data_IF_409920293989
#
_entry.id   IF_409920293989
#
_cell.length_a   1.000
_cell.length_b   1.000
_cell.length_c   1.000
_cell.angle_alpha   90.00
_cell.angle_beta   90.00
_cell.angle_gamma   90.00
#
_symmetry.space_group_name_H-M   'P 1'
#
loop_
_entity.id
_entity.type
_entity.pdbx_description
1 polymer ?
#
# COMPACT_ATOMS: atom_id res chain seq x y z
N UNK A 1 -18.90 -5.70 10.91
CA UNK A 1 -17.21 -5.64 10.05
C UNK A 1 -16.36 -5.16 10.64
N UNK A 2 -15.38 -5.93 10.43
CA UNK A 2 -13.97 -4.68 11.44
C UNK A 2 -13.84 -3.93 9.89
N UNK A 3 -13.52 -2.76 10.23
CA UNK A 3 -12.86 -1.86 9.34
C UNK A 3 -11.53 -1.95 9.57
N UNK A 4 -10.91 -2.03 7.97
CA UNK A 4 -9.86 -1.52 7.88
C UNK A 4 -9.32 -0.55 7.14
N UNK A 5 -7.69 -0.35 7.86
CA UNK A 5 -6.75 -0.01 6.68
C UNK A 5 -5.81 -0.49 5.86
N UNK A 6 -5.38 -0.02 4.86
CA UNK A 6 -4.96 -0.97 4.20
C UNK A 6 -3.28 0.34 3.76
N UNK A 7 -2.05 -0.96 3.01
CA UNK A 7 -0.92 0.06 2.54
C UNK A 7 -1.31 -0.58 0.81
N UNK A 8 -1.29 -0.13 0.08
CA UNK A 8 -1.48 -0.36 -1.44
C UNK A 8 -0.56 -0.13 -2.33
N UNK A 9 0.12 -1.24 -3.08
CA UNK A 9 1.43 -0.88 -3.92
C UNK A 9 0.45 -1.58 -5.04
N UNK A 10 1.31 -1.08 -6.00
CA UNK A 10 0.39 -0.84 -7.84
C UNK A 10 1.74 -1.48 -8.36
N UNK A 11 1.53 -2.48 -9.35
CA UNK A 11 2.22 -2.67 -10.73
C UNK A 11 1.35 -2.86 -11.80
N UNK A 12 2.33 -2.79 -12.66
CA UNK A 12 2.03 -3.13 -14.29
C UNK A 12 1.70 -5.07 -14.45
N UNK A 13 1.03 -5.59 -14.44
CA UNK A 13 1.33 -6.67 -15.25
C UNK A 13 0.75 -7.94 -16.20
N UNK A 14 1.54 -8.86 -16.31
CA UNK A 14 1.17 -9.71 -17.49
C UNK A 14 1.54 -11.05 -17.10
N UNK A 15 0.89 -12.13 -17.97
CA UNK A 15 1.23 -13.56 -17.58
C UNK A 15 2.67 -13.72 -17.50
N UNK A 16 3.37 -13.07 -17.93
CA UNK A 16 4.98 -13.61 -18.08
C UNK A 16 5.84 -13.04 -17.09
N UNK A 17 5.02 -11.67 -16.08
CA UNK A 17 6.06 -11.25 -14.99
C UNK A 17 5.05 -10.90 -13.73
N UNK A 18 4.01 -11.76 -13.45
CA UNK A 18 2.82 -12.31 -12.10
C UNK A 18 3.72 -12.94 -11.28
N UNK A 19 4.63 -14.09 -11.83
CA UNK A 19 5.12 -14.77 -10.52
C UNK A 19 6.26 -13.58 -10.13
N UNK A 20 7.04 -12.97 -11.60
CA UNK A 20 8.22 -12.28 -10.61
C UNK A 20 7.83 -11.00 -9.74
N UNK A 21 6.71 -10.43 -9.94
CA UNK A 21 5.95 -9.51 -8.81
C UNK A 21 5.36 -9.85 -7.74
N UNK A 22 5.01 -11.20 -7.28
CA UNK A 22 4.65 -11.71 -6.50
C UNK A 22 6.23 -12.18 -5.65
N UNK A 23 7.05 -12.85 -6.42
CA UNK A 23 8.47 -13.24 -5.93
C UNK A 23 9.26 -12.06 -5.00
N UNK A 24 8.72 -10.72 -5.81
CA UNK A 24 9.31 -9.53 -5.34
C UNK A 24 8.48 -9.08 -4.04
N UNK A 25 7.15 -8.95 -4.18
CA UNK A 25 6.31 -8.35 -3.06
C UNK A 25 6.88 -9.74 -1.40
N UNK A 26 7.09 -10.84 -2.18
CA UNK A 26 7.06 -11.75 -0.84
C UNK A 26 8.63 -11.22 -0.17
N UNK A 27 9.80 -11.16 -1.19
CA UNK A 27 10.77 -10.45 -0.73
C UNK A 27 10.87 -9.46 0.19
N UNK A 28 10.21 -8.74 -0.06
CA UNK A 28 9.65 -7.26 1.03
C UNK A 28 8.90 -8.05 1.98
N UNK A 29 8.49 -8.63 2.03
CA UNK A 29 8.07 -9.42 3.13
C UNK A 29 8.73 -9.66 3.90
N UNK A 30 9.83 -10.88 3.66
CA UNK A 30 10.51 -11.52 4.66
C UNK A 30 11.62 -10.30 5.05
N UNK A 31 11.85 -9.47 4.03
CA UNK A 31 13.29 -8.34 4.84
C UNK A 31 12.11 -7.40 6.33
N UNK A 32 10.64 -7.03 5.72
CA UNK A 32 10.04 -6.60 7.11
C UNK A 32 10.09 -7.38 8.21
N UNK A 33 10.72 -8.71 7.76
CA UNK A 33 10.32 -9.88 8.81
C UNK A 33 9.34 -10.81 9.18
N UNK A 34 8.98 -10.68 8.00
CA UNK A 34 7.52 -12.14 7.59
C UNK A 34 8.33 -13.15 8.12
N UNK A 35 8.16 -13.84 9.19
CA UNK A 35 8.30 -15.47 9.46
C UNK A 35 6.70 -16.71 9.22
N UNK A 36 5.75 -16.24 8.92
CA UNK A 36 4.72 -16.80 8.59
C UNK A 36 4.75 -17.52 7.20
N UNK A 37 5.16 -19.11 7.58
CA UNK A 37 5.06 -19.82 6.15
C UNK A 37 4.09 -19.98 5.29
N UNK A 38 2.91 -19.85 6.36
CA UNK A 38 1.85 -19.88 4.99
C UNK A 38 1.25 -18.38 4.55
N UNK A 39 1.74 -17.81 4.80
CA UNK A 39 1.53 -15.87 3.99
C UNK A 39 2.35 -16.64 2.98
N UNK A 40 3.78 -17.20 3.24
CA UNK A 40 4.90 -16.81 2.07
C UNK A 40 4.24 -18.26 0.95
N UNK A 41 3.50 -19.17 1.77
CA UNK A 41 3.72 -20.89 0.93
C UNK A 41 2.49 -19.91 -0.03
N UNK A 42 1.29 -18.99 0.54
CA UNK A 42 -0.13 -18.55 -0.12
C UNK A 42 0.48 -17.69 -1.66
N UNK A 43 1.46 -16.71 -1.02
CA UNK A 43 1.30 -15.56 -2.25
C UNK A 43 2.56 -16.59 -3.45
N UNK A 44 3.23 -18.38 -3.38
CA UNK A 44 3.33 -18.93 -3.89
C UNK A 44 2.20 -19.36 -5.02
N UNK A 45 1.30 -19.40 -4.29
CA UNK A 45 -0.19 -20.01 -5.09
C UNK A 45 -1.16 -19.34 -5.65
N UNK A 46 -0.55 -17.63 -5.79
CA UNK A 46 -1.44 -17.07 -6.76
C UNK A 46 -1.16 -17.43 -8.29
N UNK A 47 -2.00 -17.44 -8.86
CA UNK A 47 -2.10 -17.67 -9.83
C UNK A 47 -2.44 -16.59 -10.86
N UNK A 48 -2.63 -16.59 -12.60
CA UNK A 48 -3.18 -15.92 -13.23
C UNK A 48 -4.89 -16.01 -13.35
N UNK A 49 -5.35 -14.81 -13.15
CA UNK A 49 -7.02 -15.09 -13.21
C UNK A 49 -6.97 -15.86 -14.36
N UNK A 50 -8.67 -16.26 -14.30
CA UNK A 50 -9.27 -17.05 -15.70
C UNK A 50 -10.11 -16.06 -16.12
N UNK A 51 -10.74 -15.64 -15.18
CA UNK A 51 -11.54 -14.53 -15.36
C UNK A 51 -11.88 -13.02 -14.49
N UNK A 52 -12.19 -11.73 -15.42
CA UNK A 52 -12.32 -11.16 -14.70
C UNK A 52 -13.32 -11.05 -12.58
N UNK A 53 -14.31 -12.27 -12.80
CA UNK A 53 -14.15 -11.97 -11.26
C UNK A 53 -13.75 -12.83 -10.80
N UNK A 54 -12.76 -13.86 -11.08
CA UNK A 54 -11.57 -14.67 -10.17
C UNK A 54 -10.38 -13.28 -9.94
N UNK A 55 -10.56 -12.72 -10.44
CA UNK A 55 -9.49 -11.21 -10.74
C UNK A 55 -9.77 -10.70 -9.09
N UNK A 56 -10.82 -10.28 -8.37
CA UNK A 56 -11.12 -9.99 -7.33
C UNK A 56 -11.43 -10.87 -6.11
N UNK A 57 -10.20 -11.71 -5.63
CA UNK A 57 -10.44 -12.91 -5.16
C UNK A 57 -9.39 -13.32 -4.01
N UNK A 58 -8.00 -12.99 -4.23
CA UNK A 58 -7.12 -13.53 -3.44
C UNK A 58 -6.80 -13.36 -2.22
N UNK A 59 -7.59 -13.63 -1.30
CA UNK A 59 -7.31 -12.93 0.36
C UNK A 59 -6.87 -14.01 1.02
N UNK A 60 -5.92 -13.76 1.80
CA UNK A 60 -5.45 -14.51 2.44
C UNK A 60 -5.66 -13.33 4.08
N UNK A 61 -6.96 -13.92 4.36
CA UNK A 61 -7.78 -13.95 5.62
C UNK A 61 -7.50 -14.35 7.23
N UNK A 62 -5.42 -14.16 7.24
CA UNK A 62 -5.28 -14.50 9.08
C UNK A 62 -4.21 -13.46 9.54
N UNK A 63 -3.78 -13.40 10.55
CA UNK A 63 -3.27 -12.34 10.90
C UNK A 63 -2.08 -12.68 10.91
N UNK A 64 -0.80 -12.07 10.77
CA UNK A 64 0.70 -12.48 10.83
C UNK A 64 1.43 -10.88 10.93
N UNK A 65 2.64 -11.01 11.24
CA UNK A 65 3.43 -9.78 12.11
C UNK A 65 4.51 -9.53 11.65
N UNK A 66 4.74 -8.58 11.08
CA UNK A 66 5.76 -7.74 10.12
C UNK A 66 6.76 -7.00 12.15
N UNK A 67 8.14 -7.28 11.68
CA UNK A 67 9.08 -6.81 12.32
C UNK A 67 9.87 -5.65 11.57
N UNK A 68 9.24 -4.11 11.15
CA UNK A 68 9.94 -3.38 10.08
C UNK A 68 11.25 -2.88 11.07
N UNK A 69 11.38 -2.78 12.41
CA UNK A 69 12.43 -2.49 12.63
C UNK A 69 13.04 -2.84 13.85
N UNK A 70 14.46 -3.62 13.86
CA UNK A 70 15.17 -4.27 15.18
C UNK A 70 14.70 -3.46 15.82
N UNK A 71 14.71 -4.27 16.83
CA UNK A 71 13.60 -3.75 18.87
C UNK A 71 12.37 -3.21 18.64
N UNK A 72 12.14 -3.06 17.90
CA UNK A 72 10.43 -2.54 17.98
C UNK A 72 9.89 -3.54 17.83
N UNK A 73 8.82 -3.22 18.91
CA UNK A 73 7.06 -3.98 18.75
C UNK A 73 6.65 -4.29 17.61
N UNK A 74 6.40 -5.79 17.29
CA UNK A 74 6.07 -5.98 15.65
C UNK A 74 4.59 -5.42 15.40
N UNK A 75 4.29 -5.15 14.46
CA UNK A 75 3.40 -5.01 13.71
C UNK A 75 2.22 -5.50 13.35
N UNK A 76 1.13 -5.93 13.72
CA UNK A 76 0.07 -7.17 13.38
C UNK A 76 -0.71 -6.57 12.22
N UNK A 77 -0.47 -7.62 11.16
CA UNK A 77 -1.36 -7.43 10.19
C UNK A 77 -2.75 -7.94 10.60
N UNK A 78 -3.66 -7.54 9.57
CA UNK A 78 -5.08 -8.50 9.74
C UNK A 78 -4.90 -9.64 8.59
N UNK A 79 -4.41 -9.28 7.49
CA UNK A 79 -4.22 -10.10 6.23
C UNK A 79 -3.82 -9.56 5.01
N UNK A 80 -4.00 -10.02 4.26
CA UNK A 80 -3.56 -9.65 2.75
C UNK A 80 -4.58 -9.70 1.55
N UNK A 81 -4.57 -9.17 0.89
CA UNK A 81 -5.29 -9.19 -0.76
C UNK A 81 -4.79 -8.32 -1.49
N UNK A 82 -5.21 -9.56 -2.90
CA UNK A 82 -4.29 -9.46 -3.79
C UNK A 82 -5.59 -8.97 -5.15
N UNK A 83 -5.43 -7.98 -5.74
CA UNK A 83 -6.84 -7.52 -6.91
C UNK A 83 -6.42 -7.33 -8.18
N UNK A 84 -6.71 -8.05 -8.85
CA UNK A 84 -6.17 -7.79 -10.31
C UNK A 84 -6.94 -7.05 -10.90
N UNK A 85 -6.79 -5.66 -11.52
CA UNK A 85 -7.63 -5.08 -12.40
C UNK A 85 -7.33 -5.14 -14.09
N UNK A 86 -8.70 -5.94 -14.51
CA UNK A 86 -8.35 -6.05 -16.29
C UNK A 86 -9.27 -4.94 -16.84
N UNK A 87 -9.59 -5.36 -17.85
CA UNK A 87 -9.32 -3.91 -18.71
C UNK A 87 -11.23 -3.16 -19.14
N UNK A 88 -11.28 -3.69 -18.07
CA UNK A 88 -13.59 -3.28 -17.95
C UNK A 88 -13.44 -1.81 -17.01
N UNK A 89 -12.41 -1.14 -16.42
CA UNK A 89 -12.55 -0.03 -15.83
C UNK A 89 -12.18 1.02 -16.04
N UNK A 90 -11.89 1.36 -17.59
CA UNK A 90 -11.20 2.67 -18.24
C UNK A 90 -11.67 2.66 -19.83
N UNK A 91 -12.95 3.20 -19.73
CA UNK A 91 -12.76 3.07 -21.65
C UNK A 91 -12.61 4.35 -22.29
N UNK A 92 -11.13 4.80 -21.73
CA UNK A 92 -10.64 5.96 -22.23
C UNK A 92 -9.36 6.08 -22.55
N UNK A 93 -8.66 4.13 -22.91
CA UNK A 93 -7.21 4.35 -23.12
C UNK A 93 -7.47 3.13 -24.00
N UNK A 94 -7.22 3.33 -24.84
CA UNK A 94 -6.75 2.33 -25.91
C UNK A 94 -5.18 1.36 -25.51
N UNK A 95 -6.12 -0.03 -25.40
CA UNK A 95 -5.14 -0.82 -24.38
C UNK A 95 -4.60 -0.25 -23.35
N UNK A 96 -5.01 0.04 -22.47
CA UNK A 96 -4.37 -0.01 -20.86
C UNK A 96 -3.84 -0.97 -20.28
N UNK A 97 -2.80 -0.43 -19.50
CA UNK A 97 -2.25 -2.00 -19.02
C UNK A 97 -2.89 -2.62 -18.38
N UNK A 98 -3.22 -3.75 -17.44
CA UNK A 98 -3.14 -4.49 -16.77
C UNK A 98 -2.24 -4.28 -15.49
N UNK A 99 -3.30 -3.89 -14.46
CA UNK A 99 -2.81 -3.42 -12.80
C UNK A 99 -2.70 -4.50 -11.90
N UNK A 100 -1.67 -4.81 -11.08
CA UNK A 100 -1.90 -5.85 -9.56
C UNK A 100 -2.08 -4.97 -8.83
N UNK A 101 -2.85 -5.19 -7.63
CA UNK A 101 -2.88 -4.45 -6.16
C UNK A 101 -2.34 -5.39 -5.30
N UNK A 102 -1.26 -4.84 -4.41
CA UNK A 102 -1.24 -5.87 -3.35
C UNK A 102 -1.48 -5.08 -2.11
N UNK A 103 -2.26 -5.26 -1.16
CA UNK A 103 -3.31 -4.78 -0.20
C UNK A 103 -2.59 -5.46 1.45
N UNK A 104 -1.87 -4.82 2.23
CA UNK A 104 -1.34 -5.12 3.23
C UNK A 104 -2.35 -4.43 4.22
N UNK A 105 -3.51 -5.39 4.70
CA UNK A 105 -4.50 -5.20 6.09
C UNK A 105 -4.07 -5.11 6.88
N UNK A 106 -4.61 -3.92 7.82
CA UNK A 106 -4.35 -3.20 9.20
C UNK A 106 -6.06 -3.54 9.86
N UNK A 107 -6.23 -3.77 11.14
CA UNK A 107 -7.64 -3.56 11.92
C UNK A 107 -7.71 -2.65 12.45
N UNK A 108 -8.30 -1.72 12.12
CA UNK A 108 -8.24 0.01 12.51
C UNK A 108 -8.92 -0.28 13.80
N UNK A 109 -9.39 -0.97 14.76
CA UNK A 109 -9.24 -0.95 16.50
C UNK A 109 -8.23 -1.38 16.71
N UNK A 110 -7.48 -1.75 16.04
CA UNK A 110 -5.73 -2.10 16.60
C UNK A 110 -4.80 -0.64 16.33
N UNK A 111 -5.05 -0.08 15.50
CA UNK A 111 -4.27 1.09 15.06
C UNK A 111 -4.42 2.38 15.31
N UNK A 112 -6.03 2.52 15.62
CA UNK A 112 -6.26 3.69 15.68
C UNK A 112 -6.65 3.82 16.68
N UNK A 113 -6.42 5.24 17.61
CA UNK A 113 -7.26 5.64 18.83
C UNK A 113 -8.56 5.77 18.92
N UNK A 114 -9.66 5.09 20.31
CA UNK A 114 -11.00 4.84 19.66
C UNK A 114 -12.17 6.23 19.91
N UNK A 115 -12.37 6.20 19.06
CA UNK A 115 -13.44 7.82 18.46
C UNK A 115 -12.74 8.88 17.91
N UNK A 116 -11.30 8.68 17.28
CA UNK A 116 -10.71 9.78 16.77
C UNK A 116 -10.05 9.43 15.63
N UNK A 117 -10.14 9.73 14.65
CA UNK A 117 -9.27 9.70 13.45
C UNK A 117 -7.89 9.84 13.23
N UNK A 118 -7.48 9.54 14.13
CA UNK A 118 -6.14 9.62 14.93
C UNK A 118 -5.32 8.17 15.49
N UNK A 119 -4.62 7.91 14.35
CA UNK A 119 -3.32 6.88 14.82
C UNK A 119 -3.00 6.62 16.08
N UNK A 120 -2.35 5.66 16.77
CA UNK A 120 -1.76 5.94 17.82
C UNK A 120 -0.39 5.92 17.47
N UNK A 121 0.29 6.31 18.58
CA UNK A 121 2.12 6.50 18.50
C UNK A 121 2.85 5.17 17.84
N UNK A 122 3.97 5.23 17.40
CA UNK A 122 4.04 4.06 16.60
C UNK A 122 4.04 4.02 15.39
N UNK A 123 2.72 3.42 15.30
CA UNK A 123 2.10 3.08 14.38
C UNK A 123 2.27 4.04 12.75
N UNK A 124 2.87 5.10 13.02
CA UNK A 124 3.14 6.03 12.05
C UNK A 124 4.32 5.40 11.15
N UNK A 125 5.38 5.45 12.40
CA UNK A 125 6.87 5.08 12.07
C UNK A 125 6.95 3.43 11.36
N UNK A 126 6.64 2.86 12.08
CA UNK A 126 6.22 1.11 11.29
C UNK A 126 5.54 1.25 10.02
N UNK A 127 4.32 1.89 9.31
CA UNK A 127 3.73 2.31 8.27
C UNK A 127 4.73 2.75 7.45
N UNK A 128 5.35 3.61 7.90
CA UNK A 128 6.23 4.36 6.76
C UNK A 128 7.36 3.56 6.58
N UNK A 129 8.12 2.56 7.77
CA UNK A 129 9.11 1.98 7.27
C UNK A 129 8.88 0.91 6.32
N UNK A 130 7.43 -0.08 6.34
CA UNK A 130 6.49 -0.58 5.45
C UNK A 130 6.77 -0.11 4.28
N UNK A 131 5.48 1.04 4.46
CA UNK A 131 6.19 1.85 2.93
C UNK A 131 6.97 2.19 1.78
N UNK A 132 8.30 2.53 2.72
CA UNK A 132 9.61 2.64 1.74
C UNK A 132 10.40 1.37 1.30
N UNK A 133 10.20 0.44 2.10
CA UNK A 133 10.43 -0.88 1.82
C UNK A 133 10.14 -1.58 0.74
N UNK A 134 8.25 -1.43 0.17
CA UNK A 134 7.92 -1.07 -0.77
C UNK A 134 8.21 0.01 -1.99
N UNK A 135 8.12 0.53 -1.57
CA UNK A 135 8.63 1.76 -2.86
C UNK A 135 10.07 1.39 -2.94
N UNK A 136 11.12 1.09 -2.66
CA UNK A 136 12.49 0.62 -3.17
C UNK A 136 11.89 -0.24 -4.56
N UNK A 137 10.88 -1.60 -4.30
CA UNK A 137 10.96 -2.56 -5.41
C UNK A 137 10.00 -1.84 -6.00
N UNK A 138 8.82 -1.16 -5.76
CA UNK A 138 7.64 -0.94 -6.67
C UNK A 138 7.71 0.44 -7.03
N UNK A 139 8.31 1.00 -7.94
CA UNK A 139 8.22 2.42 -8.32
C UNK A 139 6.99 3.23 -9.26
N UNK A 140 5.70 2.43 -9.62
CA UNK A 140 5.50 2.59 -11.26
C UNK A 140 4.12 4.01 -10.75
N UNK A 141 3.62 3.66 -9.62
CA UNK A 141 2.63 4.43 -9.15
C UNK A 141 2.62 5.06 -7.57
N UNK A 142 3.41 5.09 -6.85
CA UNK A 142 3.61 5.27 -5.12
C UNK A 142 2.83 4.24 -4.75
N UNK A 143 3.75 4.15 -3.31
CA UNK A 143 2.76 3.32 -2.40
C UNK A 143 1.84 4.15 -1.16
N UNK A 144 0.55 3.81 -1.19
CA UNK A 144 -0.53 4.67 -0.57
C UNK A 144 -0.67 3.87 0.76
N UNK A 145 -1.23 4.49 1.99
CA UNK A 145 -1.88 4.44 3.35
C UNK A 145 -3.07 5.02 2.73
N UNK A 146 -4.40 3.88 3.20
CA UNK A 146 -5.51 4.81 3.19
C UNK A 146 -6.60 3.92 4.32
N UNK A 147 -7.17 4.36 4.54
CA UNK A 147 -8.56 3.72 4.71
C UNK A 147 -9.50 3.14 3.35
N UNK A 148 -11.07 2.05 3.80
CA UNK A 148 -11.73 1.59 2.99
C UNK A 148 -12.25 2.58 2.25
N UNK A 149 -12.74 3.61 2.99
CA UNK A 149 -13.62 4.94 1.91
C UNK A 149 -12.62 5.15 0.76
N UNK A 150 -11.16 5.13 1.10
CA UNK A 150 -10.08 6.25 0.40
C UNK A 150 -9.39 4.98 -0.96
N UNK A 151 -9.61 3.64 -0.71
CA UNK A 151 -9.52 2.35 -1.64
C UNK A 151 -9.36 2.78 -3.40
N UNK A 152 -7.92 2.55 -3.07
CA UNK A 152 -8.17 2.42 -4.93
C UNK A 152 -7.94 4.53 -5.78
N UNK A 153 -8.33 5.50 -4.97
CA UNK A 153 -8.75 6.54 -5.80
C UNK A 153 -7.88 7.21 -6.14
N UNK A 154 -6.34 7.46 -5.12
CA UNK A 154 -5.40 7.30 -5.60
C UNK A 154 -4.59 6.90 -7.05
N UNK A 155 -4.67 5.78 -6.97
CA UNK A 155 -4.51 4.65 -7.97
C UNK A 155 -4.99 5.07 -9.38
N UNK A 156 -6.39 5.30 -9.27
CA UNK A 156 -6.78 5.79 -10.47
C UNK A 156 -6.68 7.34 -10.82
N UNK A 157 -6.36 7.87 -9.70
CA UNK A 157 -6.50 9.33 -10.22
C UNK A 157 -5.24 9.17 -11.27
N UNK A 158 -3.58 8.28 -11.09
CA UNK A 158 -2.55 8.58 -11.60
C UNK A 158 -2.82 7.43 -12.94
N UNK A 159 -3.43 6.31 -12.37
CA UNK A 159 -3.48 4.92 -14.01
C UNK A 159 -4.59 5.69 -14.95
N UNK A 160 -5.63 6.03 -14.49
CA UNK A 160 -6.66 6.50 -15.68
C UNK A 160 -7.07 7.95 -15.86
N UNK A 161 -6.26 8.84 -14.91
CA UNK A 161 -5.87 10.16 -14.86
C UNK A 161 -7.66 11.29 -14.55
N UNK A 162 -8.49 10.24 -13.82
CA UNK A 162 -9.92 10.22 -13.27
C UNK A 162 -9.75 10.70 -11.32
N UNK A 163 -10.27 11.63 -10.96
CA UNK A 163 -10.39 12.05 -9.39
C UNK A 163 -8.53 13.13 -8.89
N UNK A 164 -9.08 13.07 -7.74
CA UNK A 164 -7.90 13.65 -6.79
C UNK A 164 -7.30 12.84 -6.44
N UNK A 165 -5.25 12.67 -6.74
CA UNK A 165 -3.95 12.11 -6.17
C UNK A 165 -4.42 11.98 -4.86
N UNK A 166 -4.72 12.93 -4.18
CA UNK A 166 -4.45 13.04 -2.39
C UNK A 166 -5.33 12.75 -1.78
N UNK A 167 -5.93 11.49 -2.29
CA UNK A 167 -7.20 10.66 -1.46
C UNK A 167 -6.55 9.52 -0.39
N UNK A 168 -5.48 10.08 0.27
CA UNK A 168 -4.65 9.01 0.98
C UNK A 168 -4.42 9.56 2.51
N UNK A 169 -4.06 8.73 3.68
CA UNK A 169 -3.61 9.06 4.81
C UNK A 169 -2.17 9.71 4.86
N UNK A 170 -1.34 8.60 3.89
CA UNK A 170 -0.05 8.83 4.37
C UNK A 170 0.23 8.37 2.62
N UNK A 171 1.32 8.66 2.00
CA UNK A 171 1.66 7.98 0.49
C UNK A 171 3.21 8.52 0.50
N UNK A 172 3.60 7.36 -0.68
CA UNK A 172 5.31 7.96 -1.20
C UNK A 172 5.19 7.42 -2.50
N UNK A 173 5.52 8.47 -3.43
CA UNK A 173 5.58 8.67 -4.78
C UNK A 173 7.11 8.68 -5.33
N UNK A 174 7.48 8.40 -6.19
CA UNK A 174 8.94 8.05 -7.50
C UNK A 174 8.49 9.62 -7.79
N UNK A 175 10.10 9.79 -8.07
CA UNK A 175 10.40 11.20 -8.37
C UNK A 175 9.27 11.97 -9.94
N UNK A 176 9.05 10.85 -10.47
CA UNK A 176 8.66 10.51 -11.61
C UNK A 176 7.32 11.04 -12.12
N UNK A 177 6.59 11.09 -10.77
CA UNK A 177 5.17 11.52 -10.68
C UNK A 177 5.51 13.18 -9.82
N UNK A 178 6.41 13.92 -9.67
CA UNK A 178 6.61 15.09 -9.27
C UNK A 178 5.61 16.21 -9.81
N UNK A 179 5.23 15.96 -11.16
CA UNK A 179 4.69 16.77 -11.72
C UNK A 179 3.13 16.80 -11.60
N UNK A 180 2.83 16.03 -11.37
CA UNK A 180 1.42 15.51 -10.12
C UNK A 180 0.71 15.68 -8.98
N UNK A 181 1.65 16.25 -8.45
CA UNK A 181 2.14 16.19 -6.92
C UNK A 181 2.63 17.99 -6.60
N UNK A 182 2.67 18.57 -7.49
CA UNK A 182 3.66 20.14 -7.49
C UNK A 182 2.68 21.13 -6.11
N UNK A 183 1.20 21.18 -6.66
CA UNK A 183 0.41 21.49 -5.72
C UNK A 183 -0.41 21.06 -3.88
N UNK A 184 0.85 20.75 -3.31
CA UNK A 184 0.24 20.36 -1.95
C UNK A 184 -1.22 20.55 -1.34
N UNK A 185 -2.19 20.03 -1.30
CA UNK A 185 -3.21 20.74 -0.27
C UNK A 185 -2.78 21.17 1.09
N UNK A 186 -3.60 21.80 1.42
CA UNK A 186 -3.52 22.42 2.82
C UNK A 186 -4.48 20.80 3.60
N UNK A 187 -3.42 20.70 5.03
CA UNK A 187 -3.57 19.73 5.52
C UNK A 187 -2.76 18.82 5.50
N UNK A 188 -1.87 18.30 4.25
CA UNK A 188 -0.48 17.70 3.80
C UNK A 188 0.79 18.23 4.35
N UNK A 189 1.68 17.49 4.87
CA UNK A 189 2.74 17.69 4.94
C UNK A 189 3.82 16.85 4.26
N UNK A 190 4.85 17.14 3.78
CA UNK A 190 5.74 16.20 2.57
C UNK A 190 7.07 15.99 3.28
N UNK A 191 7.95 15.17 2.74
CA UNK A 191 9.40 14.96 3.38
C UNK A 191 10.07 14.32 2.05
N UNK A 192 11.45 14.29 2.08
CA UNK A 192 12.25 14.28 0.43
C UNK A 192 12.73 12.96 0.77
N UNK A 193 12.58 11.41 0.51
CA UNK A 193 13.30 10.56 0.44
C UNK A 193 14.67 9.94 -0.92
N UNK A 194 14.94 9.19 -0.13
CA UNK A 194 15.82 8.52 -1.63
C UNK A 194 14.62 7.75 -2.60
N UNK A 195 14.96 8.09 -3.86
CA UNK A 195 13.93 7.85 -4.94
C UNK A 195 13.02 8.66 -5.30
N UNK A 196 12.17 8.85 -4.15
CA UNK A 196 10.94 9.70 -4.02
C UNK A 196 10.61 11.04 -2.85
N UNK A 197 9.32 11.32 -3.34
CA UNK A 197 8.49 11.96 -1.79
C UNK A 197 7.79 11.47 -0.90
N UNK A 198 7.48 11.72 0.42
CA UNK A 198 6.82 11.05 1.17
C UNK A 198 5.78 12.09 1.50
N UNK A 199 4.60 11.98 1.36
CA UNK A 199 3.05 13.23 1.77
C UNK A 199 1.89 12.10 3.32
N UNK A 200 1.93 13.33 4.21
CA UNK A 200 0.93 12.48 5.49
C UNK A 200 -0.14 13.29 5.48
N UNK A 201 -1.23 13.21 5.86
CA UNK A 201 -2.41 14.26 6.42
C UNK A 201 -1.96 14.40 8.06
N UNK A 202 -1.91 15.63 8.26
CA UNK A 202 -1.63 15.83 9.61
C UNK A 202 -2.43 15.54 10.39
N UNK A 203 -3.47 15.73 10.20
CA UNK A 203 -4.47 15.52 11.41
C UNK A 203 -4.71 14.21 11.63
N UNK A 204 -4.32 12.88 11.07
CA UNK A 204 -4.01 11.39 11.31
C UNK A 204 -3.24 10.63 12.01
N UNK A 205 -2.32 11.47 12.40
CA UNK A 205 -1.27 11.31 13.40
C UNK A 205 -0.85 12.29 14.30
N UNK A 206 -0.08 11.54 15.71
CA UNK A 206 -0.22 12.21 16.54
C UNK A 206 1.21 12.97 16.64
N UNK A 207 2.25 12.07 15.41
CA UNK A 207 3.51 12.56 15.24
C UNK A 207 3.37 12.60 13.80
N UNK A 208 4.66 13.26 12.73
CA UNK A 208 4.90 12.70 11.42
C UNK A 208 5.20 11.17 11.64
N UNK A 209 4.57 10.50 10.29
CA UNK A 209 5.16 9.06 10.21
C UNK A 209 6.94 9.20 9.94
N UNK A 210 7.06 10.21 9.48
CA UNK A 210 9.10 10.08 9.38
C UNK A 210 9.93 10.15 10.20
N UNK A 211 8.92 10.97 11.35
CA UNK A 211 9.72 11.50 12.72
C UNK A 211 9.89 10.78 13.45
N UNK A 212 8.61 9.80 13.47
CA UNK A 212 8.79 8.59 14.21
C UNK A 212 9.56 7.46 13.47
N UNK A 213 10.03 7.34 12.65
CA UNK A 213 10.76 6.51 12.23
C UNK A 213 12.36 6.57 12.30
N UNK A 214 12.81 7.56 12.76
CA UNK A 214 14.04 8.11 12.98
C UNK A 214 14.88 8.53 13.92
N UNK A 215 14.17 8.06 15.55
CA UNK A 215 14.96 7.95 16.66
C UNK A 215 15.06 6.68 17.23
#
# INVERSE_FOLDING_TARGET
MPEYAQIQTYATYTARNLQTLLQLYRTVLEQLGCTDAQVIAWLSQVEWPASEEEGFGDIYASPFSLHPVDDADPIECAGLSISFYTQSGAPSLEDPPLWIAFNLLFDVAKIRRHAAPVYRSGVGGAIWYIMRELAESFREVGIYFTDEWQENQSWRAIAENVGDPWIFDLAIFPRELADRFKEVPPGFQGTVIEGGFGFAQENRWPALPWDEAGS
#
